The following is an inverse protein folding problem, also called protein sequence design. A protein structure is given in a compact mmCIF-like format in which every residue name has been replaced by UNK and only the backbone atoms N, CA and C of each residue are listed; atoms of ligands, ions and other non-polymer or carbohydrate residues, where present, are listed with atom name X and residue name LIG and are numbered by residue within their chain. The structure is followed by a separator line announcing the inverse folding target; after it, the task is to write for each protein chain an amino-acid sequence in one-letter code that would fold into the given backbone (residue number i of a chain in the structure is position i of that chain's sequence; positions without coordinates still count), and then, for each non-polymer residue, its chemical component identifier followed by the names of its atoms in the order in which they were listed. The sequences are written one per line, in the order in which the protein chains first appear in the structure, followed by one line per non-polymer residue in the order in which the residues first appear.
data_IF_988790992842
#
_entry.id   IF_988790992842
#
_cell.length_a   1.000
_cell.length_b   1.000
_cell.length_c   1.000
_cell.angle_alpha   90.00
_cell.angle_beta   90.00
_cell.angle_gamma   90.00
#
_symmetry.space_group_name_H-M   'P 1'
#
loop_
_entity.id
_entity.type
_entity.pdbx_description
1 polymer ?
#
# COMPACT_ATOMS: atom_id res chain seq x y z
N UNK A 1 -8.26 11.59 -11.48
CA UNK A 1 -7.02 11.59 -12.12
C UNK A 1 -6.12 10.65 -11.18
N UNK A 2 -5.53 9.60 -12.16
CA UNK A 2 -4.72 8.22 -11.74
C UNK A 2 -3.61 8.78 -11.12
N UNK A 3 -3.10 7.80 -9.70
CA UNK A 3 -2.06 7.68 -8.96
C UNK A 3 -1.39 6.49 -9.42
N UNK A 4 -0.39 5.87 -9.47
CA UNK A 4 0.15 4.46 -9.55
C UNK A 4 1.77 4.80 -8.38
N UNK A 5 1.03 4.15 -7.09
CA UNK A 5 2.41 4.51 -6.18
C UNK A 5 3.43 2.80 -5.98
N UNK A 6 4.35 3.11 -5.65
CA UNK A 6 5.50 2.14 -5.57
C UNK A 6 5.93 2.19 -4.01
N UNK A 7 5.90 1.35 -3.47
CA UNK A 7 6.36 1.30 -2.07
C UNK A 7 6.98 -0.36 -1.79
N UNK A 8 7.00 -0.57 -0.70
CA UNK A 8 8.01 -1.80 0.00
C UNK A 8 6.84 -2.35 0.72
N UNK A 9 5.61 -1.87 1.17
CA UNK A 9 4.36 -2.59 1.70
C UNK A 9 3.59 -1.31 2.14
N UNK A 10 2.21 -1.56 1.53
CA UNK A 10 1.12 -1.11 2.35
C UNK A 10 0.39 -2.39 3.52
N UNK A 11 -0.02 -3.53 2.93
CA UNK A 11 -0.17 -4.59 3.84
C UNK A 11 0.07 -5.13 4.91
N UNK A 12 1.70 -4.94 5.00
CA UNK A 12 2.11 -4.94 6.41
C UNK A 12 3.15 -4.19 6.40
N UNK A 13 3.03 -3.49 7.90
CA UNK A 13 3.81 -2.71 8.33
C UNK A 13 5.13 -3.62 8.96
N UNK A 14 5.44 -5.39 8.80
CA UNK A 14 6.39 -5.79 9.51
C UNK A 14 7.79 -5.20 8.89
N UNK A 15 8.69 -4.92 9.53
CA UNK A 15 9.64 -4.66 9.79
C UNK A 15 9.59 -3.05 8.20
N UNK A 16 8.80 -2.58 8.78
CA UNK A 16 8.35 -1.36 7.49
C UNK A 16 7.50 -0.31 8.03
N UNK A 17 8.49 0.57 8.92
CA UNK A 17 7.73 1.94 9.59
C UNK A 17 6.88 2.60 8.32
N UNK A 18 7.32 2.73 7.19
CA UNK A 18 7.00 3.92 6.22
C UNK A 18 5.42 3.30 5.72
N UNK A 19 4.87 2.08 6.11
CA UNK A 19 3.77 1.56 5.82
C UNK A 19 2.74 2.32 6.57
N UNK A 20 2.60 3.32 7.79
CA UNK A 20 1.90 3.91 8.56
C UNK A 20 2.07 5.44 7.91
N UNK A 21 3.00 6.09 7.17
CA UNK A 21 2.53 7.22 6.35
C UNK A 21 1.93 7.00 4.67
N UNK A 22 2.60 5.61 4.43
CA UNK A 22 1.49 5.62 3.11
C UNK A 22 0.40 5.26 3.53
N UNK A 23 -0.15 4.76 4.29
CA UNK A 23 -1.78 4.86 4.67
C UNK A 23 -2.31 5.94 4.55
N UNK A 24 -1.78 6.99 5.69
CA UNK A 24 -2.29 8.08 6.19
C UNK A 24 -2.62 9.52 4.61
N UNK A 25 -1.18 9.21 3.73
CA UNK A 25 -1.21 9.72 2.78
C UNK A 25 -2.11 9.44 1.81
N UNK A 26 -2.16 8.12 1.09
CA UNK A 26 -3.16 7.63 0.25
C UNK A 26 -4.43 7.64 0.90
N UNK A 27 -4.85 7.42 2.00
CA UNK A 27 -6.45 8.04 2.41
C UNK A 27 -6.85 9.40 2.08
N UNK A 28 -5.49 9.99 2.32
CA UNK A 28 -5.93 11.83 2.03
C UNK A 28 -6.17 12.14 0.48
N UNK A 29 -5.31 11.56 -0.27
CA UNK A 29 -5.42 11.56 -1.64
C UNK A 29 -6.77 11.06 -2.14
N UNK A 30 -7.45 9.97 -1.73
CA UNK A 30 -8.38 9.41 -2.34
C UNK A 30 -9.43 9.72 -1.54
N UNK A 31 -9.56 10.83 -0.26
CA UNK A 31 -10.76 11.99 -0.03
C UNK A 31 -10.86 12.76 -0.78
N UNK A 32 -9.67 13.27 -2.09
CA UNK A 32 -9.76 14.13 -2.81
C UNK A 32 -10.30 13.75 -4.43
N UNK A 33 -10.38 12.35 -4.48
CA UNK A 33 -11.24 11.99 -5.66
C UNK A 33 -10.08 11.14 -6.76
N UNK A 34 -8.63 11.16 -5.95
CA UNK A 34 -7.66 10.36 -6.82
C UNK A 34 -8.12 8.76 -6.72
N UNK A 35 -7.87 8.46 -8.07
CA UNK A 35 -7.97 6.85 -8.04
C UNK A 35 -5.97 5.94 -8.08
N UNK A 36 -6.29 5.34 -7.05
CA UNK A 36 -4.79 5.29 -6.25
C UNK A 36 -4.79 3.59 -6.66
N UNK A 37 -3.56 3.04 -7.33
CA UNK A 37 -2.92 1.78 -7.12
C UNK A 37 -1.49 1.27 -6.35
N UNK A 38 -1.65 1.05 -5.39
CA UNK A 38 -0.11 0.66 -4.76
C UNK A 38 0.25 -0.70 -5.14
N UNK A 39 1.68 -0.82 -5.75
CA UNK A 39 2.81 -2.00 -6.21
C UNK A 39 3.40 -2.26 -4.98
N UNK A 40 3.71 -3.42 -4.44
CA UNK A 40 4.60 -3.76 -3.31
C UNK A 40 4.91 -5.17 -3.98
N UNK A 41 6.14 -5.45 -3.86
CA UNK A 41 7.20 -6.21 -4.12
C UNK A 41 6.40 -7.50 -2.96
N UNK A 42 6.56 -9.18 -3.51
CA UNK A 42 6.32 -9.87 -2.69
C UNK A 42 7.71 -10.39 -1.98
N UNK A 43 8.45 -10.08 -1.19
CA UNK A 43 9.62 -9.71 -0.25
C UNK A 43 9.53 -9.46 1.40
N UNK A 44 10.64 -10.46 1.97
CA UNK A 44 11.25 -9.99 3.57
C UNK A 44 9.79 -10.87 4.21
N UNK A 45 8.86 -11.56 3.33
CA UNK A 45 7.80 -12.56 4.80
C UNK A 45 6.85 -11.39 4.54
N UNK A 46 6.69 -10.39 4.13
CA UNK A 46 5.44 -9.35 3.93
C UNK A 46 4.08 -10.00 3.83
N UNK A 47 3.75 -10.37 2.87
CA UNK A 47 2.75 -11.32 2.50
C UNK A 47 2.22 -11.91 4.16
N UNK A 48 3.40 -12.88 4.44
CA UNK A 48 2.69 -13.66 5.69
C UNK A 48 2.37 -12.87 6.76
N UNK A 49 2.93 -11.43 6.87
CA UNK A 49 2.51 -10.66 8.08
C UNK A 49 1.97 -9.47 7.63
N UNK A 50 0.69 -9.61 6.69
CA UNK A 50 -0.38 -8.82 7.12
C UNK A 50 -1.00 -8.44 7.73
N UNK A 51 -1.18 -6.85 8.21
CA UNK A 51 -1.45 -6.61 9.47
C UNK A 51 -2.95 -5.45 8.87
N UNK A 52 -3.04 -5.54 7.71
CA UNK A 52 -4.51 -5.15 6.86
C UNK A 52 -5.06 -5.77 6.15
N UNK A 53 -6.25 -5.93 5.76
CA UNK A 53 -6.73 -5.98 4.35
C UNK A 53 -6.63 -5.22 3.21
N UNK A 54 -7.02 -5.24 2.43
CA UNK A 54 -7.29 -4.06 0.62
C UNK A 54 -7.85 -2.91 1.49
N UNK A 55 -7.54 -1.71 1.38
CA UNK A 55 -8.57 -1.07 1.61
C UNK A 55 -9.42 -0.40 0.86
N UNK A 56 -10.75 0.30 1.35
CA UNK A 56 -11.42 0.80 0.21
C UNK A 56 -10.93 2.41 -0.46
N UNK A 57 -10.09 2.63 0.02
CA UNK A 57 -9.36 3.80 -0.68
C UNK A 57 -8.29 4.05 -1.22
N UNK A 58 -7.48 2.43 -2.04
CA UNK A 58 -7.23 1.94 -3.15
C UNK A 58 -7.02 0.95 -3.09
N UNK A 59 -6.66 0.57 -4.72
CA UNK A 59 -6.05 -0.88 -4.89
C UNK A 59 -4.45 -1.37 -4.44
N UNK A 60 -4.43 -2.52 -4.02
CA UNK A 60 -3.16 -3.02 -3.94
C UNK A 60 -2.92 -3.94 -5.15
N UNK A 61 -1.32 -4.19 -5.59
CA UNK A 61 -1.23 -5.24 -6.69
C UNK A 61 0.25 -5.65 -5.89
N UNK A 62 0.26 -6.83 -5.31
CA UNK A 62 1.69 -7.57 -5.13
C UNK A 62 2.05 -8.02 -5.96
N UNK A 63 3.36 -7.95 -6.28
CA UNK A 63 4.41 -8.51 -7.35
C UNK A 63 5.34 -9.19 -6.99
N UNK A 64 6.01 -10.62 -7.65
CA UNK A 64 7.03 -10.90 -7.87
C UNK A 64 8.43 -10.30 -8.02
N UNK A 65 9.49 -10.06 -7.11
CA UNK A 65 10.26 -8.92 -7.22
C UNK A 65 11.68 -9.61 -8.57
#
# INVERSE_FOLDING_TARGET
MKIAFYGSSLLSSYWNGAATYYRGLLKALSKRGYDITFYEPDVYDRQKNRDIEVPDWCSVVVYEA
#
